data_IF_293595302823
#
_entry.id   IF_293595302823
#
_cell.length_a   1.000
_cell.length_b   1.000
_cell.length_c   1.000
_cell.angle_alpha   90.00
_cell.angle_beta   90.00
_cell.angle_gamma   90.00
#
_symmetry.space_group_name_H-M   'P 1'
#
loop_
_entity.id
_entity.type
_entity.pdbx_description
1 polymer ?
#
# COMPACT_ATOMS: atom_id res chain seq x y z
N UNK A 1 -8.91 3.35 -4.76
CA UNK A 1 -8.77 1.65 -3.32
C UNK A 1 -7.49 0.73 -3.72
N UNK A 2 -6.50 1.14 -4.62
CA UNK A 2 -6.59 0.13 -5.76
C UNK A 2 -5.05 0.13 -5.08
N UNK A 3 -4.34 0.69 -5.37
CA UNK A 3 -2.33 1.28 -4.78
C UNK A 3 -1.95 0.34 -3.53
N UNK A 4 -3.02 0.52 -2.52
CA UNK A 4 -2.81 -0.55 -0.87
C UNK A 4 -2.72 -2.03 -1.63
N UNK A 5 -3.55 -2.53 -2.37
CA UNK A 5 -3.63 -3.63 -2.99
C UNK A 5 -3.62 -4.66 -3.51
N UNK A 6 -2.58 -3.61 -4.61
CA UNK A 6 -1.50 -3.73 -5.51
C UNK A 6 -0.40 -3.57 -5.19
N UNK A 7 0.38 -2.72 -4.06
CA UNK A 7 1.64 -2.87 -3.07
C UNK A 7 1.60 -3.82 -2.28
N UNK A 8 0.91 -3.97 -1.26
CA UNK A 8 0.91 -5.64 -0.81
C UNK A 8 0.42 -6.23 -0.62
N UNK A 9 -0.39 -6.47 -2.17
CA UNK A 9 -0.78 -7.72 -2.83
C UNK A 9 -1.99 -8.55 -1.66
N UNK A 10 -2.62 -7.78 -0.60
CA UNK A 10 -3.72 -7.89 0.14
C UNK A 10 -4.95 -8.52 -0.43
N UNK A 11 -5.25 -9.53 0.04
CA UNK A 11 -6.77 -10.11 -0.10
C UNK A 11 -7.86 -9.23 0.03
N UNK A 12 -9.36 -9.21 -0.64
CA UNK A 12 -9.91 -8.33 -0.71
C UNK A 12 -11.01 -8.37 1.14
N UNK A 13 -10.46 -9.35 1.67
CA UNK A 13 -11.06 -10.24 2.66
C UNK A 13 -10.16 -9.03 3.82
N UNK A 14 -8.92 -8.48 3.56
CA UNK A 14 -8.33 -7.71 4.45
C UNK A 14 -8.19 -6.31 4.06
N UNK A 15 -9.26 -6.13 3.38
CA UNK A 15 -9.51 -4.71 3.18
C UNK A 15 -11.17 -4.66 4.02
N UNK A 16 -11.86 -5.53 4.23
CA UNK A 16 -12.96 -5.60 4.25
C UNK A 16 -12.73 -5.85 5.86
N UNK A 17 -12.20 -6.58 6.33
CA UNK A 17 -11.51 -6.53 8.00
C UNK A 17 -11.32 -5.38 8.16
N UNK A 18 -10.50 -4.25 7.94
CA UNK A 18 -9.76 -3.22 8.31
C UNK A 18 -10.93 -1.71 8.32
N UNK A 19 -10.95 -1.12 9.28
CA UNK A 19 -11.89 0.19 9.28
C UNK A 19 -11.14 0.84 8.35
N UNK A 20 -11.84 1.99 8.03
CA UNK A 20 -11.84 3.13 6.73
C UNK A 20 -10.77 4.58 6.66
N UNK A 21 -10.53 4.35 8.38
CA UNK A 21 -9.48 4.97 9.12
C UNK A 21 -8.27 4.43 8.68
N UNK A 22 -7.71 3.16 9.19
CA UNK A 22 -7.03 2.11 8.81
C UNK A 22 -6.45 2.14 7.18
N UNK A 23 -7.70 2.35 6.53
CA UNK A 23 -7.04 2.11 5.15
C UNK A 23 -6.50 3.50 4.76
N UNK A 24 -6.98 4.55 5.31
CA UNK A 24 -6.69 6.33 4.83
C UNK A 24 -5.24 5.87 4.95
N UNK A 25 -4.45 5.74 6.58
CA UNK A 25 -3.14 5.43 7.01
C UNK A 25 -2.38 4.85 5.66
N UNK A 26 -2.74 3.56 5.48
CA UNK A 26 -2.63 2.65 4.71
C UNK A 26 -2.29 3.36 3.24
N UNK A 27 -3.13 3.64 2.63
CA UNK A 27 -3.17 4.23 1.95
C UNK A 27 -1.83 5.77 1.28
N UNK A 28 -1.64 6.67 2.10
CA UNK A 28 -0.44 7.38 2.50
C UNK A 28 0.98 6.84 2.76
N UNK A 29 1.04 5.62 3.12
CA UNK A 29 2.18 4.81 3.29
C UNK A 29 2.68 3.97 1.62
N UNK A 30 1.63 3.47 1.61
CA UNK A 30 1.48 2.92 -0.15
C UNK A 30 1.57 4.22 -1.13
N UNK A 31 1.37 5.15 -1.14
CA UNK A 31 1.68 6.26 -2.04
C UNK A 31 3.05 6.95 -1.58
N UNK A 32 3.59 7.04 -0.18
CA UNK A 32 5.35 6.79 -0.54
C UNK A 32 5.90 6.19 -0.50
N UNK A 33 5.83 5.05 -0.59
CA UNK A 33 5.91 3.57 -1.52
C UNK A 33 6.46 3.28 -2.70
N UNK A 34 5.12 3.75 -3.05
CA UNK A 34 5.43 3.75 -4.91
C UNK A 34 5.92 5.10 -5.52
N UNK A 35 5.90 6.16 -5.02
CA UNK A 35 6.76 7.03 -5.01
C UNK A 35 8.36 7.18 -5.26
N UNK A 36 8.60 6.30 -4.34
CA UNK A 36 9.76 5.79 -3.95
C UNK A 36 10.05 4.15 -4.84
N UNK A 37 10.13 4.10 -5.53
CA UNK A 37 11.04 3.07 -6.39
C UNK A 37 12.53 3.74 -5.73
N UNK A 38 12.77 3.01 -4.87
CA UNK A 38 14.49 2.60 -4.55
C UNK A 38 14.64 1.73 -5.08
N UNK A 39 15.42 2.07 -6.60
CA UNK A 39 16.30 1.10 -7.09
C UNK A 39 17.15 1.44 -6.31
N UNK A 40 17.70 0.33 -4.60
CA UNK A 40 19.23 0.46 -4.57
C UNK A 40 19.83 0.46 -5.79
N UNK A 41 21.16 1.46 -6.27
CA UNK A 41 22.01 1.65 -6.92
C UNK A 41 22.15 0.11 -7.14
N UNK A 42 22.26 -0.33 -8.66
CA UNK A 42 23.08 -1.98 -8.92
C UNK A 42 24.49 -1.40 -9.01
N UNK A 43 25.24 -1.72 -8.80
CA UNK A 43 27.03 -1.51 -8.69
C UNK A 43 26.97 -1.97 -9.59
#
# INVERSE_FOLDING_TARGET
MADVAIIFHWSPAVMDSMDLSELMGWREQAARRSKSPDKPGKR
#
